data_IF_351847010615
#
_entry.id   IF_351847010615
#
_cell.length_a   1.000
_cell.length_b   1.000
_cell.length_c   1.000
_cell.angle_alpha   90.00
_cell.angle_beta   90.00
_cell.angle_gamma   90.00
#
_symmetry.space_group_name_H-M   'P 1'
#
loop_
_entity.id
_entity.type
_entity.pdbx_description
1 polymer ?
#
# COMPACT_ATOMS: atom_id res chain seq x y z
N UNK A 1 33.57 -16.35 4.21
CA UNK A 1 32.39 -16.45 4.55
C UNK A 1 31.32 -16.82 4.23
N UNK A 2 30.81 -17.60 4.06
CA UNK A 2 29.56 -18.59 2.84
C UNK A 2 28.19 -17.90 3.06
N UNK A 3 27.93 -17.82 2.02
CA UNK A 3 26.79 -17.12 2.02
C UNK A 3 25.59 -18.44 2.20
N UNK A 4 24.39 -18.46 3.27
CA UNK A 4 24.14 -19.15 3.70
C UNK A 4 22.96 -19.81 2.36
N UNK A 5 22.93 -20.91 1.83
CA UNK A 5 21.58 -21.58 0.84
C UNK A 5 20.99 -21.16 1.52
N UNK A 6 19.67 -20.41 0.68
CA UNK A 6 18.44 -20.41 1.24
C UNK A 6 17.80 -21.53 0.37
N UNK A 7 17.43 -22.39 1.44
CA UNK A 7 16.29 -23.43 1.40
C UNK A 7 15.04 -23.37 0.76
N UNK A 8 14.86 -24.40 -0.85
CA UNK A 8 13.80 -24.18 -1.56
C UNK A 8 12.65 -24.68 -0.64
N UNK A 9 12.85 -25.29 0.30
CA UNK A 9 11.75 -25.67 1.21
C UNK A 9 11.27 -25.24 2.33
N UNK A 10 11.91 -23.60 2.57
CA UNK A 10 11.04 -23.13 3.69
C UNK A 10 9.60 -22.84 3.67
N UNK A 11 8.53 -23.15 4.11
CA UNK A 11 7.02 -23.41 3.87
C UNK A 11 6.41 -22.01 4.35
N UNK A 12 6.02 -21.45 3.42
CA UNK A 12 5.15 -20.44 4.02
C UNK A 12 4.92 -19.89 5.20
N UNK A 13 5.34 -18.56 5.26
CA UNK A 13 4.87 -17.88 6.69
C UNK A 13 3.94 -16.55 6.32
N UNK A 14 3.13 -16.67 5.15
CA UNK A 14 2.40 -15.48 5.01
C UNK A 14 1.61 -16.58 4.11
N UNK A 15 -0.19 -16.38 4.95
CA UNK A 15 -1.05 -17.09 4.19
C UNK A 15 -0.59 -16.75 2.64
N UNK A 16 -1.37 -17.91 1.63
CA UNK A 16 -1.23 -18.02 0.51
C UNK A 16 -1.71 -16.77 0.17
N UNK A 17 -1.44 -15.51 -0.94
CA UNK A 17 -1.94 -14.75 -1.00
C UNK A 17 -2.11 -14.81 -2.17
N UNK A 18 -3.74 -14.95 -2.09
CA UNK A 18 -4.61 -15.32 -3.63
C UNK A 18 -3.82 -13.77 -4.85
N UNK A 19 -3.74 -14.39 -5.97
CA UNK A 19 -3.94 -13.51 -7.00
C UNK A 19 -5.08 -12.70 -6.86
N UNK A 20 -4.69 -11.29 -7.40
CA UNK A 20 -5.67 -10.55 -7.43
C UNK A 20 -7.06 -10.69 -8.65
N UNK A 21 -6.52 -11.56 -9.53
CA UNK A 21 -7.69 -12.16 -10.70
C UNK A 21 -8.59 -13.26 -9.78
N UNK A 22 -8.16 -14.18 -9.05
CA UNK A 22 -9.00 -14.98 -7.91
C UNK A 22 -9.41 -13.90 -6.81
N UNK A 23 -9.24 -13.22 -6.44
CA UNK A 23 -9.92 -12.11 -5.34
C UNK A 23 -11.09 -11.36 -6.01
N UNK A 24 -10.82 -11.16 -7.25
CA UNK A 24 -12.20 -10.36 -8.25
C UNK A 24 -13.31 -11.43 -8.49
N UNK A 25 -12.56 -12.66 -8.46
CA UNK A 25 -13.90 -14.13 -8.97
C UNK A 25 -14.49 -13.78 -8.24
N UNK A 26 -14.18 -14.64 -6.84
CA UNK A 26 -14.58 -14.62 -5.45
C UNK A 26 -15.64 -13.63 -5.31
N UNK A 27 -15.12 -12.29 -5.28
CA UNK A 27 -15.94 -10.81 -4.84
C UNK A 27 -17.02 -10.10 -6.19
N UNK A 28 -17.28 -10.75 -7.46
CA UNK A 28 -17.48 -10.70 -8.24
C UNK A 28 -18.53 -12.00 -7.90
N UNK A 29 -18.55 -13.25 -7.57
CA UNK A 29 -19.34 -14.52 -6.99
C UNK A 29 -20.50 -13.84 -5.70
N UNK A 30 -19.93 -12.93 -4.70
CA UNK A 30 -20.58 -12.83 -3.79
C UNK A 30 -22.12 -11.92 -4.23
N UNK A 31 -22.98 -12.62 -3.03
CA UNK A 31 -24.54 -12.17 -3.26
C UNK A 31 -24.62 -10.39 -3.36
N UNK A 32 -25.32 -9.73 -4.18
CA UNK A 32 -25.43 -8.28 -4.25
C UNK A 32 -24.92 -7.53 -2.78
N UNK A 33 -25.71 -7.82 -2.09
CA UNK A 33 -25.64 -7.32 -0.86
C UNK A 33 -23.79 -6.78 0.06
N UNK A 34 -23.66 -8.19 -0.28
CA UNK A 34 -22.29 -8.48 0.11
C UNK A 34 -20.86 -8.27 -0.32
N UNK A 35 -21.74 -7.79 -2.22
CA UNK A 35 -20.94 -6.80 -2.95
C UNK A 35 -20.35 -5.41 -2.40
N UNK A 36 -22.05 -5.09 -2.20
CA UNK A 36 -22.18 -3.09 -1.88
C UNK A 36 -21.41 -3.05 -0.61
N UNK A 37 -21.13 -4.02 0.51
CA UNK A 37 -20.36 -3.71 1.35
C UNK A 37 -19.01 -4.12 1.69
N UNK A 38 -18.65 -5.01 0.61
CA UNK A 38 -17.13 -5.03 0.19
C UNK A 38 -16.99 -3.70 -0.46
N UNK A 39 -17.56 -3.30 -1.67
CA UNK A 39 -16.74 -2.37 -1.82
C UNK A 39 -17.19 -1.03 -1.69
N UNK A 40 -17.86 -0.42 -0.23
CA UNK A 40 -17.87 0.03 1.22
C UNK A 40 -16.50 -0.09 1.59
N UNK A 41 -16.28 -0.86 2.15
CA UNK A 41 -15.13 -1.32 2.82
C UNK A 41 -13.38 -1.09 1.70
N UNK A 42 -13.94 -1.24 0.85
CA UNK A 42 -13.03 -0.85 -0.35
C UNK A 42 -12.71 0.26 -0.45
N UNK A 43 -13.88 1.08 -0.66
CA UNK A 43 -13.71 2.43 -0.47
C UNK A 43 -13.12 3.00 0.69
N UNK A 44 -13.63 3.12 1.67
CA UNK A 44 -12.83 3.82 3.13
C UNK A 44 -11.62 3.43 3.33
N UNK A 45 -11.20 1.90 2.69
CA UNK A 45 -10.00 1.74 2.94
C UNK A 45 -8.95 3.01 2.16
N UNK A 46 -9.30 3.43 0.87
CA UNK A 46 -8.80 4.30 0.08
C UNK A 46 -8.71 5.90 0.81
N UNK A 47 -10.01 6.19 1.08
CA UNK A 47 -10.27 7.13 1.75
C UNK A 47 -10.06 7.65 2.76
N UNK A 48 -8.32 7.02 3.02
CA UNK A 48 -8.15 7.87 4.19
C UNK A 48 -8.17 9.32 4.68
N UNK A 49 -9.22 9.67 4.38
CA UNK A 49 -9.29 11.44 5.38
C UNK A 49 -8.58 12.24 4.79
N UNK A 50 -7.68 12.22 3.70
CA UNK A 50 -6.95 13.27 3.52
C UNK A 50 -8.11 14.49 3.49
N UNK A 51 -7.27 15.48 4.49
CA UNK A 51 -7.91 16.69 4.87
C UNK A 51 -8.50 17.50 3.52
N UNK A 52 -9.61 17.90 3.84
CA UNK A 52 -9.93 18.57 2.42
C UNK A 52 -9.03 20.03 2.05
N UNK A 53 -7.89 20.12 1.79
CA UNK A 53 -7.03 21.37 1.40
C UNK A 53 -7.47 21.57 0.27
N UNK A 54 -7.53 23.16 0.28
CA UNK A 54 -7.97 23.60 -1.41
C UNK A 54 -6.61 23.49 -2.14
N UNK A 55 -7.47 23.41 -3.52
CA UNK A 55 -6.45 22.90 -4.42
C UNK A 55 -5.38 23.14 -4.49
N UNK A 56 -5.25 24.74 -4.71
CA UNK A 56 -4.19 25.49 -4.47
C UNK A 56 -3.25 25.23 -3.65
N UNK A 57 -3.43 25.27 -2.25
CA UNK A 57 -2.77 24.42 -1.40
C UNK A 57 -1.78 23.46 -1.48
N UNK A 58 -2.82 22.31 -1.84
CA UNK A 58 -2.06 20.82 -2.71
C UNK A 58 -1.24 20.84 -3.75
N UNK A 59 -1.49 21.77 -4.65
CA UNK A 59 -0.49 21.97 -5.72
C UNK A 59 0.88 23.10 -5.29
N UNK A 60 0.78 23.88 -4.18
CA UNK A 60 1.86 24.49 -3.94
C UNK A 60 2.85 23.57 -3.11
N UNK A 61 2.05 22.71 -2.11
CA UNK A 61 2.67 21.49 -1.33
C UNK A 61 3.58 20.76 -2.19
N UNK A 62 2.47 19.77 -3.60
CA UNK A 62 3.43 19.26 -4.13
C UNK A 62 4.41 19.62 -4.69
N UNK A 63 4.53 21.26 -5.43
CA UNK A 63 6.02 21.76 -6.15
C UNK A 63 6.87 21.65 -4.95
N UNK A 64 6.45 21.90 -4.09
CA UNK A 64 7.59 22.51 -2.90
C UNK A 64 8.14 20.86 -2.21
N UNK A 65 7.51 20.14 -2.13
CA UNK A 65 8.18 18.54 -2.41
C UNK A 65 8.90 17.84 -2.96
N UNK A 66 8.63 18.30 -4.24
CA UNK A 66 9.47 17.98 -5.85
C UNK A 66 10.46 18.61 -5.91
N UNK A 67 10.67 20.27 -5.53
CA UNK A 67 11.79 20.74 -5.12
C UNK A 67 12.69 20.41 -4.53
N UNK A 68 12.49 19.97 -3.57
CA UNK A 68 13.22 19.19 -2.01
C UNK A 68 13.74 18.28 -2.59
N UNK A 69 13.08 17.27 -3.10
CA UNK A 69 13.69 16.03 -3.56
C UNK A 69 14.71 16.13 -4.97
N UNK A 70 14.14 16.76 -6.00
CA UNK A 70 14.98 17.76 -7.07
C UNK A 70 16.54 18.18 -6.05
N UNK A 71 16.53 19.16 -5.66
CA UNK A 71 17.64 19.43 -4.71
C UNK A 71 18.69 18.44 -3.93
N UNK A 72 17.85 17.45 -4.12
CA UNK A 72 18.60 16.78 -2.69
C UNK A 72 18.37 16.68 -1.09
N UNK A 73 17.73 17.86 -0.81
CA UNK A 73 17.55 18.56 0.37
C UNK A 73 16.85 17.56 0.92
N UNK A 74 16.03 16.63 0.23
CA UNK A 74 15.78 15.14 0.96
C UNK A 74 15.68 14.19 0.13
N UNK A 75 15.87 12.98 0.61
CA UNK A 75 16.14 11.94 0.48
C UNK A 75 14.71 10.94 0.46
N UNK A 76 14.24 10.74 -0.74
CA UNK A 76 13.01 10.12 -1.17
C UNK A 76 13.23 8.35 -0.30
N UNK A 77 12.02 7.86 0.24
CA UNK A 77 12.46 6.42 1.03
C UNK A 77 11.96 5.40 0.15
N UNK A 78 12.99 4.58 -0.34
CA UNK A 78 12.70 3.35 -1.15
C UNK A 78 11.21 2.49 -0.94
N UNK A 79 10.63 1.98 -1.73
CA UNK A 79 8.99 0.97 -1.32
C UNK A 79 9.61 0.12 -0.31
N UNK A 80 10.81 -0.19 -0.07
CA UNK A 80 11.06 -1.39 0.91
C UNK A 80 11.33 -0.71 2.28
N UNK A 81 11.52 0.26 2.51
CA UNK A 81 11.93 1.46 3.75
C UNK A 81 10.05 1.67 3.83
N UNK A 82 9.51 2.23 3.22
CA UNK A 82 7.78 2.40 3.17
C UNK A 82 7.18 1.04 3.95
N UNK A 83 7.65 0.25 3.68
CA UNK A 83 7.33 -0.74 4.12
C UNK A 83 7.51 -1.74 5.06
N UNK A 84 8.96 -1.40 5.43
CA UNK A 84 9.07 -2.07 6.54
C UNK A 84 9.42 -0.95 7.55
N UNK A 85 8.83 0.37 7.53
CA UNK A 85 8.15 1.45 8.25
C UNK A 85 5.97 0.90 8.91
N UNK A 86 5.99 0.27 7.74
CA UNK A 86 4.73 0.15 7.59
C UNK A 86 4.18 -0.93 9.07
N UNK A 87 5.24 -1.49 8.58
CA UNK A 87 4.99 -2.94 9.39
C UNK A 87 5.23 -2.66 10.67
N UNK A 88 6.30 -1.36 11.06
CA UNK A 88 6.66 -1.49 12.70
C UNK A 88 5.51 -0.86 13.37
N UNK A 89 4.48 -0.01 12.27
CA UNK A 89 3.64 0.68 13.02
C UNK A 89 2.50 0.05 12.96
N UNK A 90 2.13 -1.73 13.14
CA UNK A 90 1.40 -2.22 13.33
C UNK A 90 1.75 -3.08 14.36
N UNK A 91 2.55 -3.03 15.56
CA UNK A 91 2.59 -3.28 16.85
C UNK A 91 2.17 -2.81 18.02
#
# INVERSE_FOLDING_TARGET
>A
MPFALVDPNRISMYPDTMSTQQLITEALALPLAQRIELAQTLWESIDCGLPEVAPEAAILDAVRRDAELTSGTIVGRTHAEVMAAARQSLK
#
